data_IF_505504463944
#
_entry.id   IF_505504463944
#
_cell.length_a   1.000
_cell.length_b   1.000
_cell.length_c   1.000
_cell.angle_alpha   90.00
_cell.angle_beta   90.00
_cell.angle_gamma   90.00
#
_symmetry.space_group_name_H-M   'P 1'
#
loop_
_entity.id
_entity.type
_entity.pdbx_description
1 polymer ?
#
# COMPACT_ATOMS: atom_id res chain seq x y z
N UNK A 1 -45.50 25.38 10.62
CA UNK A 1 -45.15 24.88 9.34
C UNK A 1 -43.88 25.28 9.31
N UNK A 2 -42.66 25.97 9.71
CA UNK A 2 -41.45 26.16 9.35
C UNK A 2 -40.35 25.05 10.14
N UNK A 3 -40.84 24.83 11.15
CA UNK A 3 -40.06 23.79 12.20
C UNK A 3 -40.13 22.49 11.15
N UNK A 4 -41.58 21.82 10.57
CA UNK A 4 -41.70 20.81 9.72
C UNK A 4 -41.00 20.65 8.56
N UNK A 5 -40.85 21.69 7.88
CA UNK A 5 -39.65 22.06 6.29
C UNK A 5 -38.68 21.88 7.03
N UNK A 6 -38.19 22.63 8.26
CA UNK A 6 -36.99 22.55 7.97
C UNK A 6 -36.56 20.84 8.73
N UNK A 7 -37.15 20.10 9.40
CA UNK A 7 -37.03 19.10 9.91
C UNK A 7 -37.04 18.05 8.64
N UNK A 8 -37.72 17.87 7.45
CA UNK A 8 -37.55 17.59 6.34
C UNK A 8 -36.51 17.97 5.06
N UNK A 9 -36.02 18.92 5.34
CA UNK A 9 -35.04 19.32 4.73
C UNK A 9 -33.70 19.09 5.32
N UNK A 10 -33.44 18.88 6.53
CA UNK A 10 -32.42 17.88 7.55
C UNK A 10 -32.32 16.38 7.48
N UNK A 11 -33.56 15.71 6.88
CA UNK A 11 -33.32 14.29 6.86
C UNK A 11 -33.13 14.57 5.11
N UNK A 12 -33.57 15.04 4.19
CA UNK A 12 -33.03 14.62 2.75
C UNK A 12 -31.58 15.16 2.70
N UNK A 13 -30.97 16.01 3.05
CA UNK A 13 -29.57 16.26 3.61
C UNK A 13 -28.83 15.25 4.35
N UNK A 14 -29.49 13.92 4.91
CA UNK A 14 -28.82 13.09 5.84
C UNK A 14 -28.77 11.71 4.41
N UNK A 15 -29.42 11.55 3.60
CA UNK A 15 -29.66 10.76 2.73
C UNK A 15 -28.72 10.59 1.63
N UNK A 16 -28.36 11.77 1.52
CA UNK A 16 -27.44 12.04 0.06
C UNK A 16 -26.13 11.63 0.66
N UNK A 17 -25.52 12.08 1.91
CA UNK A 17 -24.17 11.40 2.16
C UNK A 17 -24.33 10.56 2.30
N UNK A 18 -24.83 9.70 2.19
CA UNK A 18 -25.33 7.92 2.99
C UNK A 18 -25.38 7.36 0.97
N UNK A 19 -25.81 7.76 0.03
CA UNK A 19 -25.88 7.36 -1.00
C UNK A 19 -24.29 6.91 -2.06
N UNK A 20 -23.25 7.93 -1.83
CA UNK A 20 -22.06 8.23 -2.61
C UNK A 20 -21.38 6.75 -2.28
N UNK A 21 -21.40 6.38 -0.72
CA UNK A 21 -20.28 5.56 -0.33
C UNK A 21 -21.15 4.12 -1.36
N UNK A 22 -22.33 3.97 -1.07
CA UNK A 22 -22.76 2.76 -1.58
C UNK A 22 -22.66 2.41 -2.95
N UNK A 23 -22.86 3.71 -3.81
CA UNK A 23 -22.37 3.47 -5.17
C UNK A 23 -21.04 2.77 -5.58
N UNK A 24 -19.84 3.45 -5.25
CA UNK A 24 -18.24 2.82 -5.42
C UNK A 24 -18.18 1.34 -4.69
N UNK A 25 -18.95 1.14 -3.91
CA UNK A 25 -18.83 -0.42 -3.18
C UNK A 25 -19.35 -1.71 -3.63
N UNK A 26 -20.51 -0.66 -4.52
CA UNK A 26 -21.45 -1.47 -5.61
C UNK A 26 -21.32 -1.61 -6.89
N UNK A 27 -20.72 -0.92 -7.51
CA UNK A 27 -19.00 -1.03 -8.64
C UNK A 27 -18.16 -1.93 -8.55
N UNK A 28 -17.44 -1.73 -7.38
CA UNK A 28 -16.71 -2.85 -7.20
C UNK A 28 -17.02 -4.19 -6.86
N UNK A 29 -18.08 -4.30 -6.26
CA UNK A 29 -18.24 -6.08 -6.06
C UNK A 29 -18.98 -6.54 -7.37
N UNK A 30 -19.88 -5.70 -8.58
CA UNK A 30 -19.89 -5.94 -9.95
C UNK A 30 -18.62 -6.26 -10.52
N UNK A 31 -17.62 -5.47 -10.50
CA UNK A 31 -16.10 -6.03 -11.20
C UNK A 31 -15.78 -7.30 -10.58
N UNK A 32 -15.86 -7.52 -9.51
CA UNK A 32 -15.59 -8.28 -8.36
C UNK A 32 -16.63 -9.86 -9.13
N UNK A 33 -17.26 -10.09 -9.31
CA UNK A 33 -18.36 -10.64 -9.63
C UNK A 33 -18.24 -11.09 -10.82
N UNK A 34 -18.38 -12.66 -10.46
CA UNK A 34 -18.10 -13.90 -11.40
C UNK A 34 -16.66 -14.33 -11.63
N UNK A 35 -15.40 -13.56 -11.03
CA UNK A 35 -14.23 -14.12 -11.21
C UNK A 35 -13.83 -14.97 -10.46
N UNK A 36 -13.18 -16.26 -10.91
CA UNK A 36 -12.30 -17.29 -10.27
C UNK A 36 -11.48 -16.64 -8.83
N UNK A 37 -11.44 -15.66 -8.34
CA UNK A 37 -10.59 -14.99 -7.44
C UNK A 37 -11.14 -15.10 -6.17
N UNK A 38 -10.30 -15.15 -5.10
CA UNK A 38 -11.08 -14.04 -3.86
C UNK A 38 -10.32 -13.21 -4.18
N UNK A 39 -10.93 -12.14 -4.30
CA UNK A 39 -10.47 -9.94 -5.01
C UNK A 39 -10.97 -9.68 -3.17
N UNK A 40 -9.68 -8.89 -2.63
CA UNK A 40 -10.32 -8.04 -1.52
C UNK A 40 -9.76 -6.92 -2.19
N UNK A 41 -10.35 -5.58 -1.68
CA UNK A 41 -10.14 -4.36 -1.79
C UNK A 41 -10.34 -3.56 -0.76
N UNK A 42 -9.82 -2.52 0.01
CA UNK A 42 -9.43 -1.73 0.91
C UNK A 42 -9.29 -0.06 0.72
N UNK A 43 -9.82 1.06 0.76
CA UNK A 43 -9.91 2.30 0.34
C UNK A 43 -10.09 2.88 1.46
N UNK A 44 -8.81 3.96 1.55
CA UNK A 44 -9.25 4.58 3.08
C UNK A 44 -8.31 6.33 2.06
N UNK A 45 -9.69 7.05 2.36
CA UNK A 45 -9.40 8.59 1.90
C UNK A 45 -8.83 9.13 2.77
N UNK A 46 -7.94 10.32 2.47
CA UNK A 46 -7.13 10.85 3.32
C UNK A 46 -7.54 12.19 3.54
N UNK A 47 -8.71 12.40 2.60
CA UNK A 47 -9.35 13.66 2.68
C UNK A 47 -10.71 13.55 2.96
N UNK A 48 -11.24 12.79 3.02
CA UNK A 48 -12.85 12.66 3.38
C UNK A 48 -12.93 11.34 3.96
N UNK A 49 -12.78 11.61 5.32
CA UNK A 49 -13.02 10.20 6.50
C UNK A 49 -14.06 9.31 6.37
N UNK A 50 -15.33 9.83 5.21
CA UNK A 50 -16.72 8.86 4.91
C UNK A 50 -16.35 8.08 3.94
N UNK A 51 -15.16 8.44 3.47
CA UNK A 51 -14.99 7.66 1.65
C UNK A 51 -13.76 6.88 2.53
N UNK A 52 -14.45 5.79 3.22
CA UNK A 52 -13.88 4.45 3.96
C UNK A 52 -14.55 2.89 3.16
N UNK A 53 -14.32 2.44 2.35
CA UNK A 53 -14.78 1.24 2.25
C UNK A 53 -13.56 -0.01 2.47
N UNK A 54 -14.09 -1.55 2.79
CA UNK A 54 -13.74 -2.46 2.50
C UNK A 54 -14.79 -3.99 2.20
N UNK A 55 -13.78 -4.54 1.13
CA UNK A 55 -14.31 -6.37 0.39
C UNK A 55 -13.62 -6.79 0.49
N UNK A 56 -13.77 -7.93 1.65
CA UNK A 56 -12.85 -9.01 2.17
C UNK A 56 -11.93 -8.64 2.77
N UNK A 57 -12.00 -7.53 3.53
CA UNK A 57 -10.70 -6.56 4.19
C UNK A 57 -10.13 -7.74 5.63
N UNK A 58 -11.08 -8.96 5.66
CA UNK A 58 -10.65 -9.81 7.06
C UNK A 58 -10.09 -10.86 6.95
N UNK A 59 -10.01 -11.04 5.01
CA UNK A 59 -9.19 -12.35 4.81
C UNK A 59 -7.06 -12.01 4.69
N UNK A 60 -6.95 -13.03 4.98
CA UNK A 60 -5.20 -13.22 4.88
C UNK A 60 -5.08 -13.69 3.31
N UNK A 61 -4.59 -12.59 2.91
CA UNK A 61 -3.92 -12.53 1.41
C UNK A 61 -2.61 -12.65 1.61
N UNK A 62 -2.23 -12.88 0.32
CA UNK A 62 -0.16 -12.98 0.28
C UNK A 62 0.29 -11.79 -0.44
N UNK A 63 0.98 -11.24 0.41
CA UNK A 63 1.20 -9.56 0.00
C UNK A 63 2.05 -9.88 -1.22
N UNK A 64 3.09 -10.92 -1.35
CA UNK A 64 4.27 -10.95 -2.29
C UNK A 64 5.31 -9.85 -2.34
N UNK A 65 5.65 -9.18 -3.52
CA UNK A 65 6.68 -8.02 -3.16
C UNK A 65 6.21 -7.03 -2.36
N UNK A 66 4.51 -6.47 -2.11
CA UNK A 66 4.35 -5.55 -1.23
C UNK A 66 4.65 -5.31 0.28
N UNK A 67 4.99 -6.29 1.18
CA UNK A 67 5.70 -6.55 1.88
C UNK A 67 7.01 -5.50 1.92
N UNK A 68 7.18 -5.52 0.99
CA UNK A 68 8.62 -4.48 1.09
C UNK A 68 8.58 -3.19 1.53
N UNK A 69 7.64 -2.54 0.84
CA UNK A 69 6.82 -1.49 1.74
C UNK A 69 7.19 -1.45 3.35
N UNK A 70 7.01 -2.40 3.98
CA UNK A 70 7.20 -2.44 5.37
C UNK A 70 8.42 -2.69 5.71
N UNK A 71 9.04 -3.47 4.76
CA UNK A 71 10.31 -3.75 5.44
C UNK A 71 11.27 -2.45 5.27
N UNK A 72 10.86 -1.19 4.16
CA UNK A 72 11.51 0.21 4.07
C UNK A 72 11.31 0.84 4.70
N UNK A 73 10.26 1.19 5.38
CA UNK A 73 9.49 1.95 6.65
C UNK A 73 10.49 1.45 7.60
N UNK A 74 10.37 -0.27 7.95
CA UNK A 74 11.50 -0.74 9.19
C UNK A 74 12.97 0.02 9.13
N UNK A 75 13.49 -0.16 7.91
CA UNK A 75 15.03 0.46 7.86
C UNK A 75 14.81 1.73 7.80
N UNK A 76 13.73 2.70 7.41
CA UNK A 76 13.98 3.96 7.43
C UNK A 76 13.99 4.61 9.09
N UNK A 77 12.84 3.52 9.84
CA UNK A 77 12.97 4.23 11.10
C UNK A 77 14.53 3.73 12.07
N UNK A 78 14.95 2.97 11.42
CA UNK A 78 16.17 2.80 12.23
C UNK A 78 17.39 3.85 11.65
N UNK A 79 17.28 4.56 10.44
CA UNK A 79 18.01 6.05 9.93
C UNK A 79 17.92 6.62 10.69
N UNK A 80 16.32 6.88 11.20
CA UNK A 80 15.81 8.20 11.94
C UNK A 80 16.30 7.98 13.83
N UNK A 81 16.43 6.66 14.03
CA UNK A 81 17.18 6.62 15.25
C UNK A 81 18.86 6.63 15.19
N UNK A 82 19.23 7.05 14.25
CA UNK A 82 20.61 7.08 13.82
C UNK A 82 21.44 5.91 13.59
N UNK A 83 20.62 4.85 14.00
CA UNK A 83 21.79 3.53 13.86
C UNK A 83 22.31 2.95 12.19
N UNK A 84 21.17 3.71 11.38
CA UNK A 84 21.99 3.32 9.98
C UNK A 84 21.96 5.06 9.49
N UNK A 85 22.59 4.98 8.15
CA UNK A 85 22.52 6.25 7.68
C UNK A 85 22.19 5.72 5.90
N UNK A 86 21.24 7.00 5.13
CA UNK A 86 20.64 6.62 4.04
C UNK A 86 22.33 6.64 2.86
N UNK A 87 22.83 7.01 3.21
CA UNK A 87 24.70 7.89 2.32
C UNK A 87 25.73 6.37 3.20
N UNK A 88 24.95 5.85 3.99
CA UNK A 88 25.86 4.37 4.47
C UNK A 88 25.93 3.20 3.78
N UNK A 89 27.63 2.87 3.69
CA UNK A 89 27.51 2.03 2.78
C UNK A 89 27.49 0.74 3.34
N UNK A 90 26.66 -0.17 2.53
CA UNK A 90 26.69 -1.51 2.67
C UNK A 90 27.29 -2.50 1.84
N UNK A 91 27.92 -3.60 2.71
CA UNK A 91 28.89 -4.86 1.10
C UNK A 91 27.73 -5.36 1.01
N UNK A 92 27.26 -5.88 -0.36
CA UNK A 92 26.67 -6.48 -1.08
C UNK A 92 27.44 -7.39 -1.39
N UNK A 93 27.44 -8.52 0.00
CA UNK A 93 28.27 -9.95 -0.63
C UNK A 93 27.54 -10.54 -2.15
N UNK A 94 28.21 -11.52 -2.73
CA UNK A 94 27.95 -12.23 -4.08
C UNK A 94 26.55 -13.04 -3.59
N UNK A 95 27.54 -13.81 -2.39
CA UNK A 95 25.99 -15.01 -1.82
C UNK A 95 24.33 -14.36 -1.76
N UNK A 96 24.47 -13.23 -1.42
CA UNK A 96 22.93 -12.64 -1.29
C UNK A 96 22.48 -11.96 -2.62
N UNK A 97 23.09 -11.66 -3.85
CA UNK A 97 22.74 -11.65 -5.09
C UNK A 97 22.02 -12.90 -6.14
N UNK A 98 21.55 -13.72 -4.79
CA UNK A 98 20.43 -14.80 -6.08
C UNK A 98 20.30 -15.03 -7.28
N UNK A 99 20.31 -16.03 -7.95
CA UNK A 99 20.30 -16.50 -8.93
C UNK A 99 19.12 -17.19 -9.74
N UNK A 100 18.28 -17.01 -10.83
CA UNK A 100 17.29 -17.60 -11.05
C UNK A 100 15.63 -16.38 -10.24
N UNK A 101 16.23 -15.32 -10.01
CA UNK A 101 14.95 -14.50 -9.44
C UNK A 101 15.40 -12.97 -10.02
N UNK A 102 14.05 -12.03 -10.18
CA UNK A 102 13.99 -11.03 -10.40
C UNK A 102 15.20 -9.83 -9.33
N UNK A 103 16.17 -9.60 -9.89
CA UNK A 103 17.11 -8.72 -8.84
C UNK A 103 17.81 -7.81 -9.92
N UNK A 104 16.67 -6.33 -10.70
CA UNK A 104 18.11 -5.32 -11.55
C UNK A 104 18.82 -4.76 -10.48
N UNK A 105 19.23 -5.23 -9.15
CA UNK A 105 20.48 -4.19 -8.50
C UNK A 105 21.61 -5.64 -8.93
N UNK A 106 21.33 -7.12 -9.07
CA UNK A 106 22.47 -7.67 -9.59
C UNK A 106 22.46 -7.24 -10.92
N UNK A 107 21.48 -7.08 -12.03
CA UNK A 107 22.40 -6.85 -12.88
C UNK A 107 22.88 -5.32 -13.12
N UNK A 108 22.82 -4.12 -12.27
CA UNK A 108 23.42 -3.26 -12.21
C UNK A 108 24.44 -3.12 -11.64
N UNK A 109 25.04 -3.63 -10.84
CA UNK A 109 26.09 -4.18 -9.62
C UNK A 109 27.08 -4.84 -10.96
N UNK A 110 28.49 -4.61 -10.42
CA UNK A 110 29.55 -5.52 -11.35
C UNK A 110 29.53 -6.77 -11.32
N UNK A 111 29.45 -7.33 -11.99
CA UNK A 111 29.30 -9.28 -12.25
C UNK A 111 30.33 -9.72 -10.87
N UNK A 112 31.28 -9.49 -10.31
CA UNK A 112 31.73 -10.20 -9.34
C UNK A 112 31.15 -9.99 -7.81
N UNK A 113 30.11 -9.03 -7.71
CA UNK A 113 29.43 -9.09 -6.16
C UNK A 113 30.55 -8.71 -5.28
N UNK A 114 30.77 -8.20 -4.27
CA UNK A 114 31.56 -7.67 -2.94
C UNK A 114 31.36 -6.53 -3.22
N UNK A 115 30.43 -5.69 -3.09
CA UNK A 115 30.60 -3.88 -3.80
C UNK A 115 29.70 -3.40 -2.77
N UNK A 116 30.37 -2.36 -2.04
CA UNK A 116 29.96 -1.57 -1.19
C UNK A 116 28.77 -0.63 -2.04
N UNK A 117 27.37 -0.70 -1.45
CA UNK A 117 26.80 0.39 -1.95
C UNK A 117 25.85 1.05 -1.12
N UNK A 118 25.17 2.17 -1.54
CA UNK A 118 24.09 3.20 -0.85
C UNK A 118 23.27 2.50 -0.23
N UNK A 119 22.76 2.71 1.18
CA UNK A 119 21.53 2.09 1.90
C UNK A 119 20.13 2.50 0.54
N UNK A 120 20.68 4.15 0.36
CA UNK A 120 19.46 4.57 -0.09
C UNK A 120 19.15 3.75 -1.32
N UNK A 121 20.40 3.60 -2.16
CA UNK A 121 20.55 2.48 -3.31
C UNK A 121 19.51 1.19 -3.33
N UNK A 122 20.01 0.47 -2.44
CA UNK A 122 19.20 -1.14 -1.44
C UNK A 122 17.47 -0.16 -1.74
N UNK A 123 17.59 0.30 -0.61
CA UNK A 123 16.29 0.78 -0.55
C UNK A 123 15.44 1.25 -2.22
N UNK A 124 15.72 1.64 -2.97
CA UNK A 124 15.41 2.30 -4.52
C UNK A 124 14.83 0.87 -5.29
N UNK A 125 15.66 -0.20 -4.93
CA UNK A 125 15.50 -1.20 -5.22
C UNK A 125 14.89 -2.35 -4.97
N UNK A 126 14.18 -2.35 -3.77
CA UNK A 126 13.60 -2.95 -2.90
C UNK A 126 12.09 -2.79 -3.31
#
# INVERSE_FOLDING_TARGET
MIKKVFTFLLFTLSLLSFAQKSALKKELKKIIDGKNATVAVSVLSLDDAHLNLNINGDKKLPMQSVFKFHIALAVLDRVDKGEFKLDGRILIARPWLLENTWSPMREQLPPKGNVKTLLSRIIKFT
#
